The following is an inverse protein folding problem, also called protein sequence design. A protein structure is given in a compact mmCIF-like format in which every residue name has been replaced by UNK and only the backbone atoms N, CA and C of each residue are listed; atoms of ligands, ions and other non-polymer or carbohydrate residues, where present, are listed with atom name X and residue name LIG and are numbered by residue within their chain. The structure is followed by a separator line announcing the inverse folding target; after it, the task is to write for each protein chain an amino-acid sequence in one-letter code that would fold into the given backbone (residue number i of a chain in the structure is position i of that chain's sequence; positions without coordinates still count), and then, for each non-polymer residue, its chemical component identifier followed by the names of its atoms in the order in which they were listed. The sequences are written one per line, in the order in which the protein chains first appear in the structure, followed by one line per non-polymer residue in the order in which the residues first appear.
data_IF_236136434023
#
_entry.id   IF_236136434023
#
_cell.length_a   1.000
_cell.length_b   1.000
_cell.length_c   1.000
_cell.angle_alpha   90.00
_cell.angle_beta   90.00
_cell.angle_gamma   90.00
#
_symmetry.space_group_name_H-M   'P 1'
#
loop_
_entity.id
_entity.type
_entity.pdbx_description
1 polymer ?
#
# COMPACT_ATOMS: atom_id res chain seq x y z
N UNK A 1 20.28 -28.39 -3.75
CA UNK A 1 20.78 -27.15 -3.89
C UNK A 1 19.94 -25.95 -3.17
N UNK A 2 21.09 -26.09 -2.03
CA UNK A 2 20.54 -24.78 -1.03
C UNK A 2 20.21 -23.64 -1.08
N UNK A 3 19.35 -23.06 -1.25
CA UNK A 3 18.82 -21.58 -1.41
C UNK A 3 19.89 -20.76 -0.58
N UNK A 4 20.65 -19.86 -0.61
CA UNK A 4 21.49 -19.18 -0.18
C UNK A 4 20.67 -18.18 0.45
N UNK A 5 20.42 -18.42 1.88
CA UNK A 5 19.59 -17.40 2.75
C UNK A 5 19.43 -16.12 2.32
N UNK A 6 18.43 -15.56 1.87
CA UNK A 6 18.76 -13.96 1.90
C UNK A 6 18.92 -12.80 2.81
N UNK A 7 20.09 -12.78 2.12
CA UNK A 7 20.98 -11.58 3.73
C UNK A 7 19.53 -10.35 3.33
N UNK A 8 19.22 -10.22 4.29
CA UNK A 8 18.34 -8.79 4.42
C UNK A 8 19.33 -7.72 4.41
N UNK A 9 19.96 -6.70 3.18
CA UNK A 9 20.48 -6.10 3.23
C UNK A 9 19.98 -4.90 2.61
N UNK A 10 20.08 -3.35 2.65
CA UNK A 10 19.12 -2.29 2.35
C UNK A 10 19.09 -1.92 0.90
N UNK A 11 19.47 -3.05 0.22
CA UNK A 11 19.39 -2.96 -1.68
C UNK A 11 18.82 -3.93 -1.53
N UNK A 12 18.45 -5.13 -1.42
CA UNK A 12 17.36 -6.37 -1.20
C UNK A 12 16.02 -6.11 -0.65
N UNK A 13 16.45 -4.85 0.52
CA UNK A 13 15.08 -4.34 1.27
C UNK A 13 14.21 -3.45 0.58
N UNK A 14 15.02 -2.54 -0.26
CA UNK A 14 14.35 -1.58 -1.16
C UNK A 14 14.09 -2.08 -2.41
N UNK A 15 14.59 -3.04 -2.95
CA UNK A 15 14.17 -3.56 -4.37
C UNK A 15 12.83 -4.35 -3.56
N UNK A 16 12.54 -5.14 -2.63
CA UNK A 16 11.48 -5.70 -2.20
C UNK A 16 10.23 -4.63 -2.02
N UNK A 17 10.34 -3.51 -1.21
CA UNK A 17 9.91 -2.52 -1.03
C UNK A 17 8.88 -2.34 -2.65
N UNK A 18 9.68 -2.04 -3.33
CA UNK A 18 9.29 -1.01 -4.38
C UNK A 18 8.66 -2.58 -5.19
N UNK A 19 8.84 -4.25 -5.48
CA UNK A 19 8.57 -5.19 -6.14
C UNK A 19 6.70 -5.08 -5.47
N UNK A 20 7.14 -4.80 -4.66
CA UNK A 20 5.75 -4.73 -3.69
C UNK A 20 4.12 -3.90 -4.11
N UNK A 21 5.13 -2.82 -3.71
CA UNK A 21 4.15 -1.52 -4.09
C UNK A 21 3.78 -1.40 -5.34
N UNK A 22 4.51 -1.88 -6.58
CA UNK A 22 4.10 -1.92 -7.95
C UNK A 22 3.48 -3.23 -8.38
N UNK A 23 3.54 -4.16 -7.78
CA UNK A 23 2.88 -5.26 -7.84
C UNK A 23 1.25 -5.23 -7.58
N UNK A 24 1.15 -4.29 -6.45
CA UNK A 24 -0.21 -4.02 -5.31
C UNK A 24 -0.46 -3.09 -6.57
N UNK A 25 0.43 -1.50 -6.92
CA UNK A 25 -0.16 -0.55 -7.84
C UNK A 25 -1.15 -0.86 -9.06
N UNK A 26 -0.38 -2.15 -10.04
CA UNK A 26 -0.41 -2.47 -11.66
C UNK A 26 -2.03 -3.59 -10.94
N UNK A 27 -1.77 -4.09 -10.04
CA UNK A 27 -3.05 -4.63 -9.70
C UNK A 27 -4.38 -4.27 -10.36
N UNK A 28 -4.30 -2.76 -8.78
CA UNK A 28 -5.01 -2.18 -8.93
C UNK A 28 -5.27 -1.56 -10.06
N UNK A 29 -4.53 -1.26 -10.69
CA UNK A 29 -4.70 -0.43 -12.39
C UNK A 29 -5.62 -1.24 -13.29
N UNK A 30 -4.82 -2.96 -13.37
CA UNK A 30 -5.42 -3.46 -14.34
C UNK A 30 -6.62 -4.13 -13.93
N UNK A 31 -7.13 -4.55 -12.65
CA UNK A 31 -8.72 -4.73 -12.03
C UNK A 31 -9.21 -3.64 -12.64
N UNK A 32 -8.93 -2.23 -12.35
CA UNK A 32 -10.13 -0.70 -12.34
C UNK A 32 -9.89 -0.68 -14.05
N UNK A 33 -9.35 -1.21 -14.89
CA UNK A 33 -8.93 -0.87 -16.40
C UNK A 33 -10.03 -2.00 -16.95
N UNK A 34 -9.94 -3.39 -16.50
CA UNK A 34 -10.82 -4.56 -16.73
C UNK A 34 -12.28 -4.29 -16.85
N UNK A 35 -12.47 -3.57 -15.57
CA UNK A 35 -14.11 -3.29 -15.22
C UNK A 35 -14.85 -2.38 -16.05
N UNK A 36 -14.11 -1.29 -16.09
CA UNK A 36 -13.90 -0.31 -17.43
C UNK A 36 -14.57 -0.60 -18.86
N UNK A 37 -13.73 -1.65 -19.32
CA UNK A 37 -13.87 -2.54 -20.69
C UNK A 37 -14.91 -3.69 -20.20
N UNK A 38 -15.21 -3.90 -19.44
CA UNK A 38 -16.84 -4.99 -19.50
C UNK A 38 -18.19 -4.63 -18.98
N UNK A 39 -18.18 -3.66 -18.19
CA UNK A 39 -19.27 -2.39 -17.84
C UNK A 39 -19.77 -1.95 -19.30
N UNK A 40 -20.99 -3.37 -19.49
CA UNK A 40 -21.65 -2.56 -20.41
C UNK A 40 -22.53 -1.58 -21.09
N UNK A 41 -22.61 -0.72 -19.79
CA UNK A 41 -23.88 0.44 -19.32
C UNK A 41 -22.94 1.22 -18.08
N UNK A 42 -22.71 2.21 -18.35
CA UNK A 42 -22.17 3.22 -17.40
C UNK A 42 -23.42 4.22 -16.62
N UNK A 43 -23.82 3.56 -15.70
CA UNK A 43 -24.74 4.51 -14.78
C UNK A 43 -23.94 5.59 -13.86
N UNK A 44 -24.17 6.57 -14.21
CA UNK A 44 -23.11 7.91 -13.46
C UNK A 44 -24.29 8.58 -12.53
N UNK A 45 -25.29 8.26 -11.93
CA UNK A 45 -26.09 8.81 -11.20
C UNK A 45 -25.90 8.42 -10.04
N UNK A 46 -26.34 8.91 -8.68
CA UNK A 46 -26.01 8.60 -7.53
C UNK A 46 -27.09 7.49 -7.03
N UNK A 47 -26.72 6.13 -6.59
CA UNK A 47 -27.08 5.24 -6.21
C UNK A 47 -28.40 5.25 -5.14
N UNK A 48 -29.06 4.50 -5.66
CA UNK A 48 -30.51 4.10 -4.69
C UNK A 48 -30.06 4.17 -3.15
N UNK A 49 -30.76 5.02 -2.09
CA UNK A 49 -31.00 4.80 -0.56
C UNK A 49 -31.05 3.39 -0.38
N UNK A 50 -31.43 1.90 -1.35
CA UNK A 50 -31.95 1.05 -1.25
C UNK A 50 -30.47 0.00 -1.57
N UNK A 51 -29.37 0.66 -2.01
CA UNK A 51 -28.25 0.00 -2.31
C UNK A 51 -27.22 -0.33 -0.65
N UNK A 52 -27.08 -0.63 -0.64
CA UNK A 52 -26.32 -1.01 0.90
C UNK A 52 -24.51 -0.66 0.66
N UNK A 53 -24.39 -0.59 -0.54
CA UNK A 53 -22.77 -0.16 -0.83
C UNK A 53 -22.60 1.28 -0.74
N UNK A 54 -24.00 2.17 -0.73
CA UNK A 54 -24.05 3.85 -0.88
C UNK A 54 -23.22 3.94 0.58
N UNK A 55 -22.98 2.94 1.93
CA UNK A 55 -22.98 3.57 2.84
C UNK A 55 -21.18 2.64 3.37
N UNK A 56 -21.59 1.83 2.61
CA UNK A 56 -20.21 0.69 3.03
C UNK A 56 -18.93 1.10 2.10
N UNK A 57 -19.44 1.60 0.78
CA UNK A 57 -17.94 1.72 0.63
C UNK A 57 -17.47 3.09 0.97
N UNK A 58 -17.55 3.67 0.84
CA UNK A 58 -17.60 5.20 1.91
C UNK A 58 -16.78 5.18 3.42
N UNK A 59 -17.69 4.55 3.90
CA UNK A 59 -17.09 3.91 5.78
C UNK A 59 -15.74 3.30 5.31
N UNK A 60 -15.67 2.15 4.41
CA UNK A 60 -14.81 0.91 4.47
C UNK A 60 -13.80 2.37 4.04
N UNK A 61 -13.73 2.63 3.13
CA UNK A 61 -12.40 3.94 2.11
C UNK A 61 -12.43 4.39 3.62
N UNK A 62 -12.78 4.93 4.34
CA UNK A 62 -12.33 6.37 5.35
C UNK A 62 -11.52 5.21 6.47
N UNK A 63 -12.08 3.99 6.97
CA UNK A 63 -11.67 3.03 7.80
C UNK A 63 -10.24 2.66 7.24
N UNK A 64 -10.42 2.40 6.44
CA UNK A 64 -9.01 1.92 5.54
C UNK A 64 -7.78 2.62 5.80
N UNK A 65 -8.08 3.90 4.83
CA UNK A 65 -7.19 4.83 5.02
C UNK A 65 -6.45 5.15 6.60
N UNK A 66 -7.88 5.56 7.23
CA UNK A 66 -6.94 5.55 8.45
C UNK A 66 -6.79 4.76 9.54
N UNK A 67 -6.87 3.41 9.32
CA UNK A 67 -6.60 2.59 10.04
C UNK A 67 -5.25 2.20 9.93
N UNK A 68 -5.29 1.72 8.43
CA UNK A 68 -3.46 1.86 7.49
C UNK A 68 -2.91 3.13 8.16
N UNK A 69 -3.21 4.59 8.76
CA UNK A 69 -2.27 5.19 8.71
C UNK A 69 -2.10 5.34 10.52
N UNK A 70 -2.83 4.89 11.35
CA UNK A 70 -2.72 4.61 12.71
C UNK A 70 -1.35 3.27 12.79
N UNK A 71 -2.14 2.09 11.95
CA UNK A 71 -1.63 0.77 12.48
C UNK A 71 0.35 1.00 12.04
N UNK A 72 0.75 1.93 10.88
CA UNK A 72 1.72 2.31 10.45
C UNK A 72 2.34 2.79 11.58
N UNK A 73 1.67 4.39 11.74
CA UNK A 73 2.25 5.14 12.80
C UNK A 73 2.87 4.18 14.39
N UNK A 74 1.91 3.30 14.62
CA UNK A 74 1.92 2.27 15.99
C UNK A 74 3.27 1.33 15.90
N UNK A 75 2.86 0.61 14.42
CA UNK A 75 4.43 -0.01 14.18
C UNK A 75 5.50 0.59 14.15
N UNK A 76 5.70 1.92 13.18
CA UNK A 76 7.39 2.44 13.43
C UNK A 76 7.47 2.88 14.66
N UNK A 77 6.50 3.51 15.67
CA UNK A 77 6.52 3.37 16.89
C UNK A 77 7.43 2.31 17.76
N UNK A 78 6.79 1.26 17.97
CA UNK A 78 7.55 0.03 18.51
C UNK A 78 9.15 -0.09 17.65
N UNK A 79 9.28 0.23 16.68
CA UNK A 79 10.72 0.08 15.93
C UNK A 79 11.69 0.97 16.17
N UNK A 80 11.70 2.15 16.95
CA UNK A 80 12.06 3.05 18.06
C UNK A 80 13.26 2.29 19.20
N UNK A 81 12.69 1.34 19.58
CA UNK A 81 13.64 0.96 20.36
C UNK A 81 14.44 -0.14 20.08
N UNK A 82 14.48 -0.96 18.77
CA UNK A 82 15.04 -1.69 18.14
C UNK A 82 16.39 -1.01 17.84
N UNK A 83 17.47 -1.93 18.22
CA UNK A 83 19.19 -1.28 17.93
C UNK A 83 19.18 -2.11 16.38
N UNK A 84 18.93 -2.79 16.03
CA UNK A 84 19.10 -4.04 14.57
C UNK A 84 18.93 -3.09 13.54
N UNK A 85 19.89 -2.54 12.57
CA UNK A 85 19.17 -2.26 11.23
C UNK A 85 18.22 -3.23 10.61
N UNK A 86 18.24 -4.66 10.30
CA UNK A 86 18.23 -6.00 10.22
C UNK A 86 16.40 -5.56 10.70
N UNK A 87 16.31 -5.48 11.81
CA UNK A 87 15.10 -5.74 12.47
C UNK A 87 14.27 -4.27 12.06
N UNK A 88 14.80 -3.21 12.16
CA UNK A 88 13.98 -2.03 12.17
C UNK A 88 13.22 -2.23 10.21
N UNK A 89 14.54 -2.75 9.27
CA UNK A 89 13.84 -2.58 7.66
C UNK A 89 12.93 -3.88 7.77
N UNK A 90 12.96 -4.72 8.24
CA UNK A 90 12.53 -6.07 8.57
C UNK A 90 10.89 -5.60 9.18
N UNK A 91 11.17 -4.85 10.05
CA UNK A 91 9.92 -4.27 10.33
C UNK A 91 8.72 -3.25 10.10
N UNK A 92 9.49 -2.13 9.15
CA UNK A 92 8.94 -1.24 8.77
C UNK A 92 8.77 -2.17 6.65
N UNK A 93 8.88 -3.21 6.79
CA UNK A 93 8.39 -3.59 5.58
C UNK A 93 6.96 -4.44 5.86
N UNK A 94 6.92 -4.77 6.92
CA UNK A 94 5.30 -5.31 7.52
C UNK A 94 4.77 -4.20 7.56
N UNK A 95 4.93 -3.30 8.42
CA UNK A 95 4.18 -1.98 8.30
C UNK A 95 3.40 -1.42 7.48
N UNK A 96 4.30 -1.11 6.45
CA UNK A 96 3.86 -1.09 4.21
C UNK A 96 3.30 -1.94 4.29
N UNK A 97 3.53 -3.14 3.68
CA UNK A 97 2.13 -4.12 3.43
C UNK A 97 1.13 -4.00 4.75
N UNK A 98 1.08 -4.29 5.80
CA UNK A 98 -0.14 -3.84 6.32
C UNK A 98 -0.60 -2.75 6.21
N UNK A 99 -0.38 -1.25 5.66
CA UNK A 99 -0.60 -0.56 5.29
C UNK A 99 -1.25 -0.56 3.78
N UNK A 100 -0.62 -0.60 2.69
CA UNK A 100 -1.23 -1.51 1.45
C UNK A 100 -2.36 -1.76 1.25
N UNK A 101 -2.08 -3.07 2.40
CA UNK A 101 -4.03 -4.13 2.43
C UNK A 101 -4.45 -3.32 2.66
N UNK A 102 -4.90 -2.42 3.81
CA UNK A 102 -5.98 -1.59 4.75
C UNK A 102 -6.32 -0.33 3.43
N UNK A 103 -5.36 -0.46 2.05
CA UNK A 103 -5.80 0.72 1.31
C UNK A 103 -6.24 -0.08 0.16
N UNK A 104 -6.02 -0.95 -0.54
CA UNK A 104 -6.28 -2.43 -1.52
C UNK A 104 -7.83 -2.78 -0.97
N UNK A 105 -8.19 -3.16 0.52
CA UNK A 105 -8.94 -3.85 0.83
C UNK A 105 -10.55 -2.90 0.30
N UNK A 106 -10.68 -1.40 0.82
CA UNK A 106 -12.06 -0.93 -0.18
C UNK A 106 -11.49 -0.65 -0.84
N UNK A 107 -11.01 -0.72 -1.77
CA UNK A 107 -10.40 -0.48 -3.34
C UNK A 107 -11.33 -2.07 -3.42
N UNK A 108 -10.92 -2.97 -3.61
CA UNK A 108 -11.29 -3.71 -4.33
C UNK A 108 -13.04 -4.24 -3.73
N UNK A 109 -13.48 -3.81 -2.62
CA UNK A 109 -14.69 -3.38 -2.74
C UNK A 109 -15.85 -2.64 -3.28
N UNK A 110 -15.17 -1.51 -3.71
CA UNK A 110 -15.59 -0.31 -4.40
C UNK A 110 -15.53 -1.30 -5.98
N UNK A 111 -14.48 -1.86 -6.64
CA UNK A 111 -14.87 -2.79 -7.80
C UNK A 111 -16.10 -3.78 -7.70
N UNK A 112 -16.04 -4.37 -6.44
CA UNK A 112 -16.85 -5.53 -6.68
C UNK A 112 -18.72 -4.59 -6.31
N UNK A 113 -18.57 -3.47 -5.79
CA UNK A 113 -20.03 -3.04 -5.57
C UNK A 113 -20.53 -2.04 -7.10
N UNK A 114 -19.21 -2.21 -7.79
CA UNK A 114 -19.39 -1.15 -9.05
C UNK A 114 -19.65 -2.59 -10.01
N UNK A 115 -19.61 -3.66 -10.10
CA UNK A 115 -20.06 -4.82 -10.80
C UNK A 115 -21.04 -5.05 -10.22
N UNK A 116 -21.77 -5.76 -8.89
CA UNK A 116 -23.22 -5.70 -8.79
C UNK A 116 -24.38 -4.91 -8.84
N UNK A 117 -23.79 -3.11 -8.81
CA UNK A 117 -25.00 -2.06 -9.14
C UNK A 117 -24.86 -1.76 -10.33
N UNK A 118 -23.83 -1.78 -11.12
CA UNK A 118 -23.24 -1.70 -12.70
C UNK A 118 -23.30 -0.12 -12.54
N UNK A 119 -23.16 0.25 -11.59
CA UNK A 119 -23.31 1.58 -11.08
C UNK A 119 -21.35 2.54 -10.62
N UNK A 120 -21.25 3.86 -11.85
CA UNK A 120 -19.68 3.56 -11.81
C UNK A 120 -19.69 4.57 -10.28
N UNK A 121 -20.28 4.99 -10.14
CA UNK A 121 -20.03 6.18 -8.80
C UNK A 121 -18.84 5.68 -7.82
N UNK A 122 -19.28 4.16 -7.64
CA UNK A 122 -17.98 3.16 -6.76
C UNK A 122 -16.78 3.28 -7.20
N UNK A 123 -16.63 2.69 -8.62
CA UNK A 123 -15.47 2.89 -9.33
C UNK A 123 -14.64 4.09 -8.75
N UNK A 124 -15.52 5.71 -9.22
CA UNK A 124 -14.79 6.82 -8.98
C UNK A 124 -13.69 6.46 -7.51
N UNK A 125 -14.59 6.00 -6.38
CA UNK A 125 -14.53 5.84 -5.25
C UNK A 125 -12.82 5.33 -5.38
N UNK A 126 -12.81 4.08 -5.77
CA UNK A 126 -11.89 3.39 -6.24
C UNK A 126 -10.69 4.21 -6.76
N UNK A 127 -10.80 4.83 -7.58
CA UNK A 127 -9.92 5.62 -8.17
C UNK A 127 -9.07 6.77 -7.65
N UNK A 128 -9.93 7.21 -6.61
CA UNK A 128 -9.51 8.07 -5.36
C UNK A 128 -8.74 7.21 -4.72
N UNK A 129 -8.85 6.12 -4.59
CA UNK A 129 -7.86 5.32 -3.41
C UNK A 129 -6.47 4.91 -4.18
N UNK A 130 -6.71 4.32 -5.21
CA UNK A 130 -5.34 4.34 -6.30
C UNK A 130 -4.43 5.61 -6.20
N UNK A 131 -5.49 7.01 -6.47
CA UNK A 131 -4.17 8.61 -6.40
C UNK A 131 -3.73 8.03 -4.97
N UNK A 132 -4.73 8.35 -4.23
CA UNK A 132 -3.82 8.05 -2.54
C UNK A 132 -2.85 6.84 -2.60
N UNK A 133 -2.70 5.80 -3.14
CA UNK A 133 -2.25 4.43 -2.96
C UNK A 133 -0.51 4.87 -3.76
N UNK A 134 -0.84 6.02 -4.90
CA UNK A 134 0.23 6.44 -5.28
C UNK A 134 1.39 7.34 -4.46
N UNK A 135 0.88 8.21 -3.77
CA UNK A 135 1.44 9.11 -2.70
C UNK A 135 2.31 8.08 -1.39
N UNK A 136 1.91 6.78 -1.33
CA UNK A 136 2.25 5.89 -0.55
C UNK A 136 3.78 5.22 -0.99
N UNK A 137 4.39 5.51 -2.30
CA UNK A 137 5.65 5.17 -2.66
C UNK A 137 6.77 5.30 -1.78
N UNK A 138 7.14 4.03 -1.80
CA UNK A 138 8.78 3.93 -0.78
C UNK A 138 9.50 4.28 -1.26
N UNK A 139 9.53 5.49 -0.72
CA UNK A 139 11.47 6.31 -1.30
C UNK A 139 12.42 5.83 -0.14
N UNK A 140 13.45 5.98 -1.03
CA UNK A 140 14.91 6.18 0.33
C UNK A 140 14.71 7.06 1.30
N UNK A 141 14.38 8.32 0.84
CA UNK A 141 14.04 9.30 1.83
C UNK A 141 13.28 9.48 3.03
N UNK A 142 11.99 8.52 2.34
CA UNK A 142 10.84 8.22 2.99
C UNK A 142 10.90 7.15 4.22
N UNK A 143 11.57 6.39 3.61
CA UNK A 143 12.11 5.24 4.61
C UNK A 143 12.85 5.40 6.04
N UNK A 144 14.20 6.47 5.12
CA UNK A 144 15.28 6.79 6.39
C UNK A 144 14.16 7.73 7.81
N UNK A 145 13.50 8.73 6.75
CA UNK A 145 12.79 9.41 7.65
C UNK A 145 11.84 8.74 8.77
N UNK A 146 10.95 7.88 8.09
CA UNK A 146 9.66 7.39 9.07
C UNK A 146 10.82 6.40 9.74
N UNK A 147 11.86 5.68 9.78
CA UNK A 147 12.58 4.46 10.42
C UNK A 147 13.53 5.00 11.46
N UNK A 148 13.57 6.82 11.60
CA UNK A 148 13.97 7.97 12.28
C UNK A 148 15.68 7.09 12.57
N UNK A 149 16.09 6.66 11.51
CA UNK A 149 17.87 6.03 11.83
C UNK A 149 18.77 7.25 12.54
N UNK A 150 19.60 6.64 13.10
CA UNK A 150 21.04 7.59 13.49
C UNK A 150 21.92 7.45 12.63
N UNK A 151 22.61 8.93 12.46
CA UNK A 151 23.58 8.93 11.44
C UNK A 151 24.57 7.71 11.47
N UNK A 152 24.86 6.99 12.09
CA UNK A 152 25.63 5.77 11.50
C UNK A 152 25.12 4.67 10.87
N UNK A 153 23.95 4.22 11.22
CA UNK A 153 22.60 3.41 10.61
C UNK A 153 22.27 4.21 9.44
N UNK A 154 22.22 5.47 9.02
CA UNK A 154 22.28 6.16 7.63
C UNK A 154 23.50 6.11 6.94
N UNK A 155 24.84 5.84 7.41
CA UNK A 155 25.77 5.90 6.59
C UNK A 155 26.25 4.02 6.39
N UNK A 156 25.63 3.03 7.30
CA UNK A 156 25.43 1.56 6.86
C UNK A 156 24.22 1.21 5.95
N UNK A 157 23.23 2.09 6.34
CA UNK A 157 22.27 1.82 5.00
C UNK A 157 22.34 2.47 3.54
N UNK A 158 23.48 3.74 4.07
CA UNK A 158 23.97 3.89 1.95
C UNK A 158 24.71 3.25 1.91
N UNK A 159 25.81 2.81 2.44
CA UNK A 159 26.73 1.95 1.91
C UNK A 159 26.51 0.69 1.32
N UNK A 160 25.54 0.50 2.27
CA UNK A 160 24.77 -1.33 1.56
C UNK A 160 23.66 -1.11 0.50
N UNK A 161 23.64 0.27 -0.38
CA UNK A 161 23.10 0.35 -1.60
C UNK A 161 24.08 1.01 -2.65
N UNK A 162 25.96 1.02 -1.84
CA UNK A 162 26.58 1.46 -3.00
C UNK A 162 27.20 0.16 -3.12
N UNK A 163 27.66 -0.76 -2.18
CA UNK A 163 29.09 -2.06 -2.02
C UNK A 163 28.56 -2.97 -2.84
N UNK A 164 27.51 -2.75 -3.70
CA UNK A 164 26.93 -4.15 -4.91
C UNK A 164 26.57 -3.14 -5.59
N UNK A 165 27.24 -2.45 -6.12
CA UNK A 165 27.30 -2.04 -7.72
C UNK A 165 28.04 -3.27 -8.25
#
# INVERSE_FOLDING_TARGET
MEAKPIQLTPRTFMKSLNIIYWAILIGMLLIGCIIVLILESWDILMPSYADSFLIAVPLFTFLGVVLGRVLYKRKLDSLKSEKSLKAKMSGFQTALIIKFMLVEAPFVLGVVATISSSNVFYLMISGTLVMYFITLKPTKSKVIKDLDLDSQLILDFKNGLELMK
#
